data_IF_304152152454
#
_entry.id   IF_304152152454
#
_cell.length_a   1.000
_cell.length_b   1.000
_cell.length_c   1.000
_cell.angle_alpha   90.00
_cell.angle_beta   90.00
_cell.angle_gamma   90.00
#
_symmetry.space_group_name_H-M   'P 1'
#
loop_
_entity.id
_entity.type
_entity.pdbx_description
1 polymer ?
#
# COMPACT_ATOMS: atom_id res chain seq x y z
N UNK A 1 0.86 3.92 -24.84
CA UNK A 1 2.45 3.94 -24.37
C UNK A 1 2.54 2.29 -23.79
N UNK A 2 3.60 1.90 -23.86
CA UNK A 2 3.67 1.37 -22.42
C UNK A 2 4.18 1.37 -21.46
N UNK A 3 3.91 0.81 -20.15
CA UNK A 3 4.09 1.95 -19.09
C UNK A 3 4.71 1.19 -18.10
N UNK A 4 5.57 0.40 -18.69
CA UNK A 4 7.12 -0.63 -18.09
C UNK A 4 7.59 0.31 -17.44
N UNK A 5 8.12 1.85 -17.40
CA UNK A 5 9.00 2.26 -16.80
C UNK A 5 8.56 2.86 -15.48
N UNK A 6 7.08 3.01 -15.75
CA UNK A 6 6.21 3.34 -14.40
C UNK A 6 5.92 2.68 -13.82
N UNK A 7 5.41 0.84 -13.93
CA UNK A 7 5.47 -0.31 -13.41
C UNK A 7 6.48 -0.71 -12.83
N UNK A 8 8.26 -0.26 -12.92
CA UNK A 8 9.57 -0.72 -12.86
C UNK A 8 9.32 0.28 -11.27
N UNK A 9 9.22 1.64 -11.53
CA UNK A 9 8.72 2.31 -9.82
C UNK A 9 7.90 2.18 -9.09
N UNK A 10 6.59 1.48 -9.62
CA UNK A 10 5.95 1.07 -8.77
C UNK A 10 5.83 -0.06 -7.90
N UNK A 11 6.78 -0.86 -8.17
CA UNK A 11 7.62 -2.52 -7.98
C UNK A 11 8.01 -1.73 -7.20
N UNK A 12 9.41 -0.91 -7.29
CA UNK A 12 10.41 -0.16 -6.24
C UNK A 12 9.76 0.21 -5.36
N UNK A 13 8.65 0.90 -5.51
CA UNK A 13 8.16 1.78 -4.33
C UNK A 13 7.54 0.63 -3.02
N UNK A 14 6.75 -0.26 -3.64
CA UNK A 14 6.16 -1.23 -3.32
C UNK A 14 7.19 -2.23 -1.89
N UNK A 15 8.45 -2.75 -3.18
CA UNK A 15 9.37 -3.46 -2.40
C UNK A 15 10.20 -2.30 -1.28
N UNK A 16 10.48 -1.18 -1.23
CA UNK A 16 10.98 -0.10 -0.12
C UNK A 16 10.09 0.00 1.17
N UNK A 17 8.55 0.12 0.82
CA UNK A 17 7.36 -0.11 1.26
C UNK A 17 7.74 -1.30 2.62
N UNK A 18 7.66 -2.75 1.81
CA UNK A 18 8.00 -3.41 2.66
C UNK A 18 8.90 -3.84 3.30
N UNK A 19 10.03 -3.40 2.82
CA UNK A 19 11.55 -3.43 3.81
C UNK A 19 11.29 -2.74 5.15
N UNK A 20 10.45 -1.28 4.83
CA UNK A 20 10.35 -0.31 6.11
C UNK A 20 9.62 -1.38 6.68
N UNK A 21 8.66 -2.00 6.21
CA UNK A 21 7.51 -2.54 7.31
C UNK A 21 8.18 -3.79 8.15
N UNK A 22 8.97 -4.63 7.34
CA UNK A 22 9.74 -5.59 7.83
C UNK A 22 10.82 -5.32 8.89
N UNK A 23 11.25 -3.98 8.36
CA UNK A 23 12.29 -3.54 10.11
C UNK A 23 11.53 -3.39 10.93
N UNK A 24 9.86 -2.63 10.80
CA UNK A 24 8.82 -1.82 11.68
C UNK A 24 8.24 -3.25 12.54
N UNK A 25 7.69 -4.01 11.85
CA UNK A 25 6.84 -4.79 12.54
C UNK A 25 7.20 -5.42 13.73
N UNK A 26 8.41 -5.75 14.43
CA UNK A 26 8.76 -6.22 15.32
C UNK A 26 9.27 -5.05 16.74
N UNK A 27 9.42 -4.31 16.15
CA UNK A 27 9.61 -2.40 17.06
C UNK A 27 8.56 -2.82 18.27
N UNK A 28 9.17 -2.71 19.70
CA UNK A 28 8.25 -2.12 20.67
C UNK A 28 8.63 -0.60 21.20
N UNK A 29 7.03 -0.36 22.05
CA UNK A 29 7.00 0.97 22.29
C UNK A 29 8.18 1.58 22.44
N UNK A 30 9.07 1.52 23.34
CA UNK A 30 10.08 1.69 23.66
C UNK A 30 10.91 1.78 22.15
N UNK A 31 11.31 0.89 21.54
CA UNK A 31 12.42 0.90 20.34
C UNK A 31 11.74 2.17 20.04
N UNK A 32 10.25 2.92 19.81
CA UNK A 32 9.63 4.02 18.89
C UNK A 32 10.60 5.14 19.21
N UNK A 33 10.62 5.30 20.12
CA UNK A 33 11.94 6.36 21.03
C UNK A 33 12.85 6.57 21.23
N UNK A 34 13.75 5.32 20.58
CA UNK A 34 15.34 5.08 20.02
C UNK A 34 15.82 6.70 19.47
N UNK A 35 16.62 6.99 19.77
CA UNK A 35 17.26 8.79 18.84
C UNK A 35 17.76 8.09 17.83
N UNK A 36 17.73 8.14 16.76
CA UNK A 36 18.35 7.88 15.55
C UNK A 36 19.44 9.02 15.20
N UNK A 37 21.01 9.27 14.99
CA UNK A 37 21.16 10.33 14.95
C UNK A 37 21.46 10.57 13.37
N UNK A 38 21.46 11.85 12.91
CA UNK A 38 21.59 12.34 11.37
C UNK A 38 20.72 12.80 10.67
N UNK A 39 19.66 11.90 11.25
CA UNK A 39 18.48 12.36 10.28
C UNK A 39 18.01 13.62 10.18
N UNK A 40 17.92 14.68 9.08
CA UNK A 40 17.75 16.07 9.30
C UNK A 40 18.78 16.77 9.89
N UNK A 41 20.00 16.64 10.14
CA UNK A 41 20.93 17.70 11.38
C UNK A 41 20.76 16.86 12.62
N UNK A 42 19.62 16.28 12.95
CA UNK A 42 19.37 15.85 14.69
C UNK A 42 19.33 14.90 15.15
N UNK A 43 19.22 14.43 16.46
CA UNK A 43 18.64 13.20 16.72
C UNK A 43 17.31 13.37 16.49
N UNK A 44 16.37 11.83 16.28
CA UNK A 44 15.42 11.85 15.88
C UNK A 44 14.59 10.94 16.12
N UNK A 45 13.77 10.64 16.41
CA UNK A 45 13.04 9.61 17.04
C UNK A 45 12.72 8.47 16.20
N UNK A 46 12.49 6.76 16.15
CA UNK A 46 11.97 6.21 14.99
C UNK A 46 10.51 6.51 14.93
N UNK A 47 9.77 6.95 15.71
CA UNK A 47 8.62 6.96 15.23
C UNK A 47 8.39 8.31 14.21
N UNK A 48 9.15 9.28 14.57
CA UNK A 48 9.10 10.45 13.78
C UNK A 48 9.48 10.52 11.87
N UNK A 49 10.28 8.71 12.22
CA UNK A 49 10.89 7.98 10.71
C UNK A 49 9.07 7.89 9.82
N UNK A 50 8.93 7.25 10.78
CA UNK A 50 7.73 6.16 10.48
C UNK A 50 6.52 6.97 10.01
N UNK A 51 6.26 8.29 10.81
CA UNK A 51 5.27 9.11 10.61
C UNK A 51 5.78 9.81 9.31
N UNK A 52 7.04 10.21 9.05
CA UNK A 52 7.89 10.72 8.03
C UNK A 52 7.09 9.74 6.50
N UNK A 53 7.59 8.74 6.45
CA UNK A 53 7.18 7.84 5.52
C UNK A 53 5.76 7.79 5.14
N UNK A 54 4.69 7.96 6.09
CA UNK A 54 3.80 7.68 5.75
C UNK A 54 3.41 9.01 4.97
N UNK A 55 3.34 10.44 5.53
CA UNK A 55 2.92 11.81 5.54
C UNK A 55 4.05 12.06 3.98
N UNK A 56 5.06 11.38 3.88
CA UNK A 56 5.83 12.01 2.92
C UNK A 56 5.17 11.52 1.56
N UNK A 57 4.78 10.23 1.45
CA UNK A 57 4.22 9.49 0.34
C UNK A 57 2.93 10.08 0.01
N UNK A 58 2.29 10.22 1.56
CA UNK A 58 0.59 11.31 1.09
C UNK A 58 0.56 12.05 0.20
N UNK A 59 1.71 13.29 0.86
CA UNK A 59 2.44 14.53 -0.18
C UNK A 59 2.32 14.13 -0.88
N UNK A 60 3.52 12.96 -1.73
CA UNK A 60 3.95 13.13 -3.37
C UNK A 60 3.09 13.00 -4.15
N UNK A 61 1.70 12.04 -3.79
CA UNK A 61 0.40 12.18 -4.48
C UNK A 61 -0.14 13.63 -4.87
N UNK A 62 -0.32 14.37 -4.01
CA UNK A 62 -0.67 15.45 -4.43
C UNK A 62 0.36 16.24 -5.18
N UNK A 63 1.89 16.19 -5.18
CA UNK A 63 2.41 16.81 -6.12
C UNK A 63 2.27 15.55 -7.49
N UNK A 64 2.00 14.67 -7.50
CA UNK A 64 2.12 13.79 -8.56
C UNK A 64 0.95 14.61 -9.20
N UNK A 65 -0.33 14.11 -8.86
CA UNK A 65 -1.95 14.88 -9.21
C UNK A 65 -1.55 16.39 -10.01
N UNK A 66 -0.67 17.20 -9.14
CA UNK A 66 -0.49 18.81 -9.40
C UNK A 66 0.07 18.54 -10.61
N UNK A 67 0.96 18.04 -10.73
CA UNK A 67 2.03 17.95 -12.23
C UNK A 67 0.86 17.36 -13.65
N UNK A 68 0.59 16.27 -13.73
CA UNK A 68 -0.42 15.90 -14.03
C UNK A 68 -1.77 16.52 -14.83
N UNK A 69 -2.18 17.50 -13.84
CA UNK A 69 -2.93 18.47 -14.04
C UNK A 69 -2.54 19.69 -15.00
N UNK A 70 -1.14 20.00 -14.46
CA UNK A 70 -0.59 21.55 -15.08
C UNK A 70 -0.25 20.92 -16.69
N UNK A 71 -0.02 19.34 -16.58
CA UNK A 71 0.57 19.22 -18.07
C UNK A 71 -0.27 18.75 -19.00
N UNK A 72 -1.84 18.68 -18.79
CA UNK A 72 -2.68 18.53 -19.90
C UNK A 72 -3.19 16.86 -19.58
N UNK A 73 -2.98 16.20 -18.34
CA UNK A 73 -2.67 14.92 -17.90
C UNK A 73 -3.96 14.75 -17.40
N UNK A 74 -4.79 15.80 -17.04
CA UNK A 74 -6.10 15.82 -16.72
C UNK A 74 -7.14 14.68 -16.57
N UNK A 75 -7.03 13.39 -16.65
CA UNK A 75 -8.10 12.68 -17.09
C UNK A 75 -8.36 11.76 -16.85
N UNK A 76 -8.61 12.01 -15.18
CA UNK A 76 -8.87 10.76 -13.85
C UNK A 76 -10.35 10.17 -14.59
N UNK A 77 -10.18 9.02 -15.18
CA UNK A 77 -11.20 8.78 -15.63
C UNK A 77 -12.29 7.98 -14.71
N UNK A 78 -13.11 7.91 -14.56
CA UNK A 78 -14.16 7.44 -13.09
C UNK A 78 -13.76 5.91 -12.93
N UNK A 79 -13.10 4.70 -13.62
CA UNK A 79 -12.67 4.16 -13.42
C UNK A 79 -11.22 3.86 -12.57
N UNK A 80 -10.36 5.19 -13.00
CA UNK A 80 -9.22 5.49 -12.25
C UNK A 80 -9.37 5.80 -10.82
N UNK A 81 -10.73 6.81 -10.68
CA UNK A 81 -11.01 7.33 -9.75
C UNK A 81 -11.36 5.74 -8.63
N UNK A 82 -12.46 5.19 -9.10
CA UNK A 82 -12.71 4.19 -8.17
C UNK A 82 -11.02 2.84 -8.20
N UNK A 83 -10.41 2.32 -8.48
CA UNK A 83 -9.49 1.87 -8.40
C UNK A 83 -8.43 2.66 -7.69
N UNK A 84 -8.27 4.35 -7.62
CA UNK A 84 -7.94 5.14 -6.37
C UNK A 84 -7.90 4.32 -5.37
N UNK A 85 -9.45 4.11 -4.95
CA UNK A 85 -10.28 4.03 -3.42
C UNK A 85 -9.84 2.37 -3.32
N UNK A 86 -9.92 1.88 -4.45
CA UNK A 86 -9.40 0.30 -4.29
C UNK A 86 -8.27 0.07 -3.66
N UNK A 87 -7.14 1.16 -4.13
CA UNK A 87 -5.65 1.06 -3.02
C UNK A 87 -5.60 1.26 -1.80
N UNK A 88 -6.37 2.26 -1.29
CA UNK A 88 -6.46 2.83 -0.12
C UNK A 88 -7.17 1.70 0.82
N UNK A 89 -8.27 0.76 0.52
CA UNK A 89 -8.65 -0.05 0.97
C UNK A 89 -7.62 -1.22 1.27
N UNK A 90 -6.92 -1.70 -0.30
CA UNK A 90 -5.63 -2.83 0.19
C UNK A 90 -4.54 -2.46 0.65
N UNK A 91 -4.40 -1.40 0.53
CA UNK A 91 -3.34 -0.48 1.74
C UNK A 91 -3.63 -0.60 3.19
N UNK A 92 -4.87 -0.54 3.86
CA UNK A 92 -5.41 -0.72 4.47
C UNK A 92 -5.48 -2.17 4.86
N UNK A 93 -5.91 -3.18 4.22
CA UNK A 93 -5.72 -4.66 4.51
C UNK A 93 -4.25 -4.91 4.42
N UNK A 94 -3.35 -4.56 3.92
CA UNK A 94 -1.85 -4.74 3.48
C UNK A 94 -1.37 -4.48 5.76
N UNK A 95 -1.88 -2.95 5.72
CA UNK A 95 -1.51 -2.75 7.14
C UNK A 95 -2.10 -3.71 8.30
N UNK A 96 -3.20 -4.18 8.19
CA UNK A 96 -3.32 -5.16 9.24
C UNK A 96 -3.21 -6.22 9.04
N UNK A 97 -2.63 -6.90 7.75
CA UNK A 97 -1.77 -8.36 7.71
C UNK A 97 -0.22 -8.01 8.04
N UNK A 98 0.17 -6.80 8.62
CA UNK A 98 1.59 -6.37 9.41
C UNK A 98 1.82 -7.65 10.20
N UNK A 99 0.56 -7.88 11.40
CA UNK A 99 0.70 -8.25 12.71
C UNK A 99 0.17 -9.69 12.92
N UNK A 100 -0.13 -10.25 11.35
CA UNK A 100 -0.30 -11.66 11.26
C UNK A 100 0.54 -12.51 10.87
N UNK A 101 0.95 -13.55 11.50
CA UNK A 101 1.50 -14.76 11.43
C UNK A 101 1.23 -15.95 10.95
N UNK A 102 2.07 -16.71 9.92
CA UNK A 102 1.70 -18.32 9.53
C UNK A 102 0.53 -18.87 10.40
N UNK A 103 0.67 -19.24 12.02
CA UNK A 103 -0.09 -19.19 12.89
C UNK A 103 -1.46 -18.89 12.46
N UNK A 104 -1.52 -17.54 12.52
CA UNK A 104 -2.58 -16.61 12.75
C UNK A 104 -3.95 -17.20 11.28
N UNK A 105 -3.37 -17.57 10.22
CA UNK A 105 -3.92 -17.95 9.17
C UNK A 105 -5.31 -18.75 9.55
N UNK A 106 -5.17 -19.82 10.43
CA UNK A 106 -6.15 -20.92 10.94
C UNK A 106 -7.03 -19.95 12.11
N UNK A 107 -6.55 -19.30 12.72
CA UNK A 107 -7.36 -18.69 13.49
C UNK A 107 -9.08 -18.31 12.82
N UNK A 108 -10.23 -18.90 13.77
CA UNK A 108 -11.77 -18.80 13.23
C UNK A 108 -12.57 -17.56 14.13
N UNK A 109 -13.59 -17.17 13.41
CA UNK A 109 -14.56 -16.53 13.95
C UNK A 109 -15.88 -16.71 13.18
N UNK A 110 -16.72 -16.95 13.79
CA UNK A 110 -18.18 -17.30 12.83
C UNK A 110 -17.98 -17.86 11.45
N UNK A 111 -17.40 -18.97 12.01
CA UNK A 111 -17.40 -20.42 10.54
C UNK A 111 -16.10 -19.40 9.33
N UNK A 112 -15.24 -18.27 9.92
CA UNK A 112 -14.17 -17.84 8.81
C UNK A 112 -13.02 -17.67 9.29
N UNK A 113 -11.99 -18.56 9.06
CA UNK A 113 -10.56 -18.55 9.37
C UNK A 113 -10.11 -17.08 8.58
N UNK A 114 -9.09 -16.46 9.00
CA UNK A 114 -8.08 -15.39 8.79
C UNK A 114 -7.91 -15.44 7.03
N UNK A 115 -7.82 -16.29 6.54
CA UNK A 115 -7.51 -17.55 5.50
C UNK A 115 -8.77 -17.30 4.59
N UNK A 116 -9.44 -18.33 5.14
CA UNK A 116 -10.59 -17.65 4.11
C UNK A 116 -11.45 -16.49 3.47
N UNK A 117 -11.24 -15.64 4.74
CA UNK A 117 -11.32 -14.15 4.27
C UNK A 117 -10.09 -13.66 3.22
N UNK A 118 -8.81 -14.22 3.37
CA UNK A 118 -7.74 -13.71 1.77
C UNK A 118 -7.79 -14.20 0.97
N UNK A 119 -8.26 -15.75 1.00
CA UNK A 119 -8.95 -16.41 -0.46
C UNK A 119 -10.30 -15.94 -0.96
N UNK A 120 -11.06 -15.79 -0.13
CA UNK A 120 -12.14 -14.80 -0.88
C UNK A 120 -12.12 -13.61 -1.46
N UNK A 121 -11.25 -12.69 -0.94
CA UNK A 121 -11.13 -11.41 -1.73
C UNK A 121 -9.98 -11.77 -2.64
N UNK A 122 -9.09 -12.34 -2.94
CA UNK A 122 -8.49 -12.71 -3.85
C UNK A 122 -9.18 -13.13 -5.11
N UNK A 123 -10.03 -14.17 -4.13
CA UNK A 123 -10.81 -15.27 -5.57
C UNK A 123 -11.69 -14.16 -6.78
N UNK A 124 -12.40 -12.82 -5.41
CA UNK A 124 -13.31 -12.19 -5.84
C UNK A 124 -12.69 -10.59 -6.42
N UNK A 125 -11.43 -10.55 -6.82
CA UNK A 125 -10.41 -9.80 -7.53
C UNK A 125 -10.63 -10.25 -8.66
N UNK A 126 -9.79 -11.48 -8.79
CA UNK A 126 -9.53 -12.56 -9.87
C UNK A 126 -10.77 -12.50 -10.72
N UNK A 127 -12.49 -12.74 -10.54
CA UNK A 127 -13.60 -12.80 -10.82
C UNK A 127 -13.98 -11.59 -11.62
N UNK A 128 -13.56 -10.26 -11.01
CA UNK A 128 -13.48 -9.15 -11.09
C UNK A 128 -12.52 -8.15 -12.25
N UNK A 129 -11.30 -9.01 -12.28
CA UNK A 129 -10.06 -9.24 -13.70
C UNK A 129 -11.10 -10.13 -14.59
N UNK A 130 -11.49 -10.96 -14.49
CA UNK A 130 -12.29 -11.80 -15.94
C UNK A 130 -13.81 -11.04 -16.11
N UNK A 131 -14.34 -10.56 -15.33
CA UNK A 131 -15.66 -9.41 -16.02
C UNK A 131 -15.33 -8.71 -16.61
N UNK A 132 -14.28 -7.99 -16.08
CA UNK A 132 -13.82 -6.71 -17.02
C UNK A 132 -13.02 -6.96 -18.36
N UNK A 133 -12.48 -8.22 -18.26
CA UNK A 133 -11.60 -8.47 -19.60
C UNK A 133 -12.71 -8.99 -20.35
N UNK A 134 -13.64 -9.65 -20.01
CA UNK A 134 -14.99 -10.31 -20.67
C UNK A 134 -15.80 -9.42 -21.43
N UNK A 135 -15.96 -8.50 -20.65
CA UNK A 135 -17.12 -7.56 -20.95
C UNK A 135 -16.34 -6.36 -21.77
N UNK A 136 -15.43 -6.05 -21.87
CA UNK A 136 -14.58 -5.32 -22.93
C UNK A 136 -13.74 -5.71 -24.21
N UNK A 137 -13.83 -7.05 -24.10
CA UNK A 137 -13.84 -7.58 -25.58
C UNK A 137 -14.27 -7.52 -26.52
N UNK A 138 -14.12 -6.30 -27.75
CA UNK A 138 -15.13 -5.89 -28.50
C UNK A 138 -14.72 -6.62 -29.61
#
# INVERSE_FOLDING_TARGET
>A
MARTDTQALIDRLASSYAALAEAAVNLSNEDLDKEIPGYGGRPTPVRNLLYGAANHTREHVNHINKILDVTGHSGQSEALAILEQGAQAFGALNGALLRVDDDDLARSHEDQSVKDVLEHVAGSLDSFVNFVSEGTKA
#
